data_IF_176868362166
#
_entry.id   IF_176868362166
#
_cell.length_a   1.000
_cell.length_b   1.000
_cell.length_c   1.000
_cell.angle_alpha   90.00
_cell.angle_beta   90.00
_cell.angle_gamma   90.00
#
_symmetry.space_group_name_H-M   'P 1'
#
loop_
_entity.id
_entity.type
_entity.pdbx_description
1 polymer ?
#
# COMPACT_ATOMS: atom_id res chain seq x y z
N UNK A 1 12.32 11.48 -29.53
CA UNK A 1 13.19 11.10 -28.94
C UNK A 1 12.61 10.12 -28.21
N UNK A 2 13.71 8.78 -27.78
CA UNK A 2 13.59 7.97 -26.38
C UNK A 2 14.09 8.90 -25.66
N UNK A 3 13.81 9.54 -24.75
CA UNK A 3 14.08 10.07 -23.41
C UNK A 3 15.71 8.93 -22.67
N UNK A 4 16.66 9.56 -22.84
CA UNK A 4 17.63 8.67 -22.32
C UNK A 4 17.11 8.14 -20.68
N UNK A 5 17.71 7.12 -20.77
CA UNK A 5 17.33 6.45 -19.11
C UNK A 5 17.69 7.46 -17.95
N UNK A 6 18.78 8.71 -18.34
CA UNK A 6 19.39 9.02 -17.16
C UNK A 6 18.59 10.19 -16.58
N UNK A 7 17.99 10.79 -18.39
CA UNK A 7 17.07 11.84 -17.42
C UNK A 7 15.63 10.95 -16.76
N UNK A 8 15.23 9.81 -16.70
CA UNK A 8 14.44 9.35 -15.83
C UNK A 8 14.45 9.57 -14.64
N UNK A 9 15.86 8.52 -14.51
CA UNK A 9 16.13 8.78 -13.15
C UNK A 9 16.42 10.42 -12.36
N UNK A 10 16.50 11.43 -12.89
CA UNK A 10 16.56 12.31 -12.47
C UNK A 10 15.15 13.10 -12.44
N UNK A 11 14.57 12.67 -13.39
CA UNK A 11 12.99 12.99 -13.20
C UNK A 11 12.15 12.18 -11.57
N UNK A 12 12.33 11.12 -11.71
CA UNK A 12 12.19 10.61 -10.57
C UNK A 12 12.78 10.64 -9.15
N UNK A 13 14.19 11.53 -9.16
CA UNK A 13 14.72 12.21 -7.87
C UNK A 13 13.61 13.25 -8.05
N UNK A 14 13.83 13.93 -8.75
CA UNK A 14 12.71 15.49 -8.57
C UNK A 14 11.68 14.91 -8.39
N UNK A 15 10.99 14.41 -8.93
CA UNK A 15 9.34 14.16 -7.94
C UNK A 15 9.57 13.43 -6.68
N UNK A 16 10.28 12.71 -6.50
CA UNK A 16 10.46 12.01 -4.71
C UNK A 16 10.68 13.06 -4.14
N UNK A 17 10.99 14.12 -4.51
CA UNK A 17 11.75 15.51 -3.48
C UNK A 17 10.63 16.54 -3.77
N UNK A 18 9.58 16.13 -5.18
CA UNK A 18 8.38 17.80 -5.00
C UNK A 18 7.56 17.24 -3.57
N UNK A 19 7.13 15.89 -4.35
CA UNK A 19 5.94 14.73 -3.59
C UNK A 19 6.14 14.90 -2.19
N UNK A 20 7.22 15.31 -1.69
CA UNK A 20 7.62 14.75 -0.19
C UNK A 20 8.02 16.16 0.51
N UNK A 21 8.67 17.40 -0.04
CA UNK A 21 8.23 18.87 0.59
C UNK A 21 7.14 19.43 0.90
N UNK A 22 6.33 18.56 0.20
CA UNK A 22 4.43 19.17 1.58
C UNK A 22 4.28 18.88 2.34
N UNK A 23 5.39 17.78 3.02
CA UNK A 23 5.07 17.44 4.61
C UNK A 23 6.25 18.20 5.86
N UNK A 24 5.86 19.15 6.72
CA UNK A 24 6.96 19.49 7.55
C UNK A 24 7.47 18.40 8.76
N UNK A 25 7.69 17.69 7.95
CA UNK A 25 8.48 16.61 9.05
C UNK A 25 10.42 16.62 9.20
N UNK A 26 10.90 17.61 9.38
CA UNK A 26 12.21 17.76 9.72
C UNK A 26 13.28 19.15 9.82
N UNK A 27 14.27 18.90 10.96
CA UNK A 27 14.68 20.40 10.98
C UNK A 27 15.84 20.48 9.72
N UNK A 28 15.50 22.03 9.30
CA UNK A 28 16.49 22.05 7.88
C UNK A 28 17.90 21.19 7.53
N UNK A 29 17.97 21.07 8.65
CA UNK A 29 19.48 20.23 8.33
C UNK A 29 19.09 18.52 8.29
N UNK A 30 18.34 18.20 8.47
CA UNK A 30 17.89 16.39 8.65
C UNK A 30 17.32 16.33 6.57
N UNK A 31 16.86 17.48 6.72
CA UNK A 31 16.31 17.19 5.12
C UNK A 31 17.23 17.48 4.27
N UNK A 32 18.40 18.31 4.33
CA UNK A 32 19.88 18.38 3.58
C UNK A 32 20.76 16.72 3.40
N UNK A 33 20.41 16.67 4.76
CA UNK A 33 21.05 15.08 4.63
C UNK A 33 20.71 14.42 3.69
N UNK A 34 19.26 13.82 4.04
CA UNK A 34 18.43 13.45 3.16
C UNK A 34 18.59 12.99 1.43
N UNK A 35 18.33 14.51 1.27
CA UNK A 35 18.56 14.83 -0.49
C UNK A 35 20.03 14.40 -0.70
N UNK A 36 21.02 14.52 0.40
CA UNK A 36 22.43 14.44 -0.37
C UNK A 36 22.44 12.75 -0.14
N UNK A 37 22.03 12.00 0.63
CA UNK A 37 21.71 10.43 0.72
C UNK A 37 20.90 9.96 -0.56
N UNK A 38 20.25 10.42 -1.14
CA UNK A 38 18.88 9.91 -2.33
C UNK A 38 20.16 10.41 -3.53
N UNK A 39 20.89 11.68 -3.42
CA UNK A 39 21.52 12.12 -5.08
C UNK A 39 23.28 11.38 -5.24
N UNK A 40 24.03 11.42 -4.11
CA UNK A 40 24.89 10.34 -4.11
C UNK A 40 25.00 8.70 -3.63
N UNK A 41 24.24 8.26 -2.84
CA UNK A 41 23.93 6.92 -2.78
C UNK A 41 25.14 6.77 -1.80
N UNK A 42 25.55 5.16 -2.28
CA UNK A 42 26.67 4.91 -1.56
C UNK A 42 28.50 5.54 -2.06
N UNK A 43 28.51 6.73 -3.11
CA UNK A 43 29.43 7.34 -3.43
C UNK A 43 29.86 8.16 -2.30
N UNK A 44 28.96 8.60 -1.28
CA UNK A 44 29.28 9.30 -0.15
C UNK A 44 30.48 9.21 0.58
N UNK A 45 30.89 7.64 0.72
CA UNK A 45 31.93 7.32 1.62
C UNK A 45 33.14 7.37 1.10
N UNK A 46 33.09 7.86 -0.12
CA UNK A 46 34.25 8.85 -1.47
C UNK A 46 34.62 9.79 -1.46
N UNK A 47 35.51 10.64 -1.03
CA UNK A 47 35.45 12.28 -1.53
C UNK A 47 35.52 12.62 -2.74
N UNK A 48 36.14 11.50 -3.30
CA UNK A 48 36.01 12.22 -5.36
C UNK A 48 34.67 11.80 -5.48
N UNK A 49 34.21 10.27 -5.15
CA UNK A 49 32.98 9.67 -5.27
C UNK A 49 32.18 10.42 -5.50
N UNK A 50 31.97 11.08 -3.88
CA UNK A 50 30.83 12.09 -3.79
C UNK A 50 30.56 13.03 -4.76
N UNK A 51 31.97 13.80 -4.96
CA UNK A 51 32.04 15.19 -6.15
C UNK A 51 31.70 14.65 -7.36
N UNK A 52 32.10 13.45 -8.23
CA UNK A 52 31.96 13.10 -9.20
C UNK A 52 30.46 13.05 -9.11
N UNK A 53 29.83 12.27 -8.53
CA UNK A 53 28.29 12.12 -8.32
C UNK A 53 27.62 13.13 -8.13
N UNK A 54 28.06 14.34 -7.50
CA UNK A 54 27.29 15.22 -7.52
C UNK A 54 27.21 15.79 -8.50
N UNK A 55 28.32 16.45 -9.22
CA UNK A 55 28.61 16.94 -10.30
C UNK A 55 27.73 16.26 -11.65
N UNK A 56 27.60 15.12 -11.85
CA UNK A 56 26.89 14.11 -12.87
C UNK A 56 25.49 14.52 -12.53
N UNK A 57 24.95 14.61 -11.54
CA UNK A 57 24.02 14.40 -10.98
C UNK A 57 23.54 16.19 -11.27
N UNK A 58 24.02 17.39 -11.32
CA UNK A 58 23.77 18.62 -11.52
C UNK A 58 23.47 19.18 -13.60
N UNK A 59 24.57 18.35 -13.64
CA UNK A 59 25.12 17.89 -14.98
C UNK A 59 23.52 17.57 -15.65
N UNK A 60 23.18 16.54 -15.50
CA UNK A 60 22.11 15.25 -15.93
C UNK A 60 20.68 16.35 -15.43
N UNK A 61 20.47 17.24 -14.68
CA UNK A 61 19.57 18.39 -14.03
C UNK A 61 19.63 19.33 -15.42
N UNK A 62 20.62 19.90 -15.65
CA UNK A 62 20.78 20.88 -16.69
C UNK A 62 20.10 20.33 -18.27
N UNK A 63 21.11 19.09 -18.20
CA UNK A 63 20.74 18.53 -19.67
C UNK A 63 19.00 18.00 -19.69
N UNK A 64 18.27 17.89 -18.72
CA UNK A 64 16.74 17.85 -18.37
C UNK A 64 16.39 19.22 -18.63
N UNK A 65 17.02 20.48 -18.99
CA UNK A 65 16.21 21.79 -18.50
C UNK A 65 15.40 21.79 -17.47
N UNK A 66 16.14 21.35 -15.99
CA UNK A 66 15.94 21.11 -14.72
C UNK A 66 16.08 22.16 -13.93
N UNK A 67 16.00 23.18 -13.15
CA UNK A 67 16.62 23.86 -12.60
C UNK A 67 16.48 23.24 -11.02
N UNK A 68 17.28 23.18 -10.35
CA UNK A 68 18.13 22.86 -9.09
C UNK A 68 16.81 23.79 -7.81
N UNK A 69 16.75 24.58 -7.75
CA UNK A 69 16.30 25.58 -7.06
C UNK A 69 14.97 25.64 -7.43
N UNK A 70 14.33 25.40 -8.47
CA UNK A 70 12.73 25.02 -8.62
C UNK A 70 12.51 23.47 -8.26
N UNK A 71 13.46 22.33 -8.69
CA UNK A 71 12.92 21.03 -7.61
C UNK A 71 12.99 21.16 -6.09
N UNK A 72 14.22 21.77 -5.56
CA UNK A 72 13.95 22.61 -4.22
C UNK A 72 15.44 23.13 -3.80
N UNK A 73 15.31 23.96 -3.15
CA UNK A 73 15.88 25.33 -2.81
C UNK A 73 17.49 24.81 -2.07
N UNK A 74 17.51 23.26 -1.32
CA UNK A 74 18.45 22.76 -0.68
C UNK A 74 19.95 22.11 -2.03
N UNK A 75 18.83 21.96 -3.14
CA UNK A 75 19.38 21.40 -4.42
C UNK A 75 20.44 22.47 -5.27
N UNK A 76 20.17 23.82 -5.15
CA UNK A 76 20.96 24.97 -5.50
C UNK A 76 22.59 24.95 -4.79
N UNK A 77 22.51 24.78 -3.61
CA UNK A 77 23.48 24.55 -2.81
C UNK A 77 24.40 23.42 -3.31
N UNK A 78 23.60 22.77 -3.53
CA UNK A 78 24.30 21.23 -3.61
C UNK A 78 24.94 21.05 -5.33
N UNK A 79 24.62 21.84 -6.14
CA UNK A 79 25.18 22.01 -7.27
C UNK A 79 26.34 22.95 -7.22
N UNK A 80 26.74 23.72 -6.27
CA UNK A 80 27.33 24.45 -6.35
C UNK A 80 29.22 23.58 -6.38
N UNK A 81 29.40 24.05 -7.85
CA UNK A 81 31.09 23.25 -7.72
C UNK A 81 31.80 23.77 -6.43
N UNK A 82 32.10 24.71 -6.41
CA UNK A 82 32.74 25.54 -5.31
C UNK A 82 33.09 24.84 -4.00
N UNK A 83 31.43 24.30 -3.36
CA UNK A 83 31.48 24.41 -2.30
C UNK A 83 31.08 22.65 -2.31
N UNK A 84 30.87 21.57 -3.37
CA UNK A 84 30.82 20.06 -3.07
C UNK A 84 32.09 19.53 -2.31
N UNK A 85 32.87 20.33 -2.30
CA UNK A 85 34.19 19.63 -1.24
C UNK A 85 33.38 19.32 0.04
N UNK A 86 32.92 20.90 0.48
CA UNK A 86 32.97 20.89 1.82
C UNK A 86 31.48 20.27 2.29
N UNK A 87 30.47 20.55 1.16
CA UNK A 87 29.12 19.26 1.23
C UNK A 87 29.41 17.86 1.25
N UNK A 88 30.35 17.61 0.41
CA UNK A 88 30.90 15.78 0.71
C UNK A 88 31.36 15.46 2.21
N UNK A 89 32.02 16.68 2.75
CA UNK A 89 32.63 16.16 4.13
C UNK A 89 32.01 16.52 5.08
N UNK A 90 30.99 17.61 5.37
CA UNK A 90 30.21 17.90 6.43
C UNK A 90 28.77 16.70 6.36
N UNK A 91 28.52 16.84 5.26
CA UNK A 91 26.82 15.73 5.10
C UNK A 91 27.19 14.15 4.89
N UNK A 92 28.77 13.96 4.96
CA UNK A 92 29.04 12.45 4.86
C UNK A 92 29.07 12.01 6.62
N UNK A 93 29.62 12.90 7.50
CA UNK A 93 29.52 12.04 8.80
C UNK A 93 27.54 12.25 9.72
N UNK A 94 27.21 13.25 9.26
CA UNK A 94 25.51 13.15 9.39
C UNK A 94 24.76 12.57 8.79
N UNK A 95 25.05 11.61 7.68
CA UNK A 95 24.88 10.54 6.60
C UNK A 95 25.36 9.78 7.69
N UNK A 96 26.14 9.20 8.09
CA UNK A 96 26.64 7.92 8.87
C UNK A 96 26.13 7.75 10.16
N UNK A 97 25.78 8.87 10.54
CA UNK A 97 25.06 8.88 11.77
C UNK A 97 23.76 8.30 11.86
N UNK A 98 23.03 8.91 10.41
CA UNK A 98 21.60 9.10 10.43
C UNK A 98 21.73 7.21 9.82
N UNK A 99 22.04 6.94 9.55
CA UNK A 99 22.21 5.16 8.91
C UNK A 99 22.31 4.60 10.11
N UNK A 100 23.12 4.63 11.39
CA UNK A 100 23.73 4.36 12.40
C UNK A 100 22.27 4.04 13.33
N UNK A 101 21.76 5.47 13.65
CA UNK A 101 20.55 5.80 14.95
C UNK A 101 19.35 4.96 13.57
N UNK A 102 19.70 5.08 12.38
CA UNK A 102 17.86 4.57 12.16
C UNK A 102 17.66 2.81 12.17
N UNK A 103 18.92 2.60 12.02
CA UNK A 103 19.01 0.61 11.98
C UNK A 103 18.23 0.57 13.03
N UNK A 104 18.39 0.43 13.92
CA UNK A 104 17.51 -0.11 15.45
C UNK A 104 15.84 0.18 15.37
N UNK A 105 15.61 1.34 15.19
CA UNK A 105 13.79 1.69 15.22
C UNK A 105 13.46 0.79 13.98
N UNK A 106 14.40 0.85 12.49
CA UNK A 106 13.78 -0.09 11.38
C UNK A 106 13.77 -1.26 11.25
N UNK A 107 14.61 -2.13 12.12
CA UNK A 107 14.93 -3.45 12.57
C UNK A 107 13.35 -3.99 13.48
N UNK A 108 13.35 -3.45 14.39
CA UNK A 108 11.91 -3.29 15.41
C UNK A 108 10.99 -3.30 14.66
N UNK A 109 10.62 -2.33 13.73
CA UNK A 109 9.62 -2.21 13.44
C UNK A 109 9.10 -2.94 11.85
N UNK A 110 10.12 -3.97 11.55
CA UNK A 110 9.97 -5.05 10.56
C UNK A 110 10.43 -6.19 11.21
N UNK A 111 10.38 -6.35 12.46
CA UNK A 111 9.61 -7.50 13.21
C UNK A 111 8.43 -7.31 13.43
N UNK A 112 7.90 -6.63 13.36
CA UNK A 112 6.24 -6.40 13.49
C UNK A 112 5.79 -6.79 12.59
N UNK A 113 5.01 -7.79 12.09
CA UNK A 113 4.09 -8.69 11.31
C UNK A 113 3.29 -7.28 10.74
N UNK A 114 2.32 -7.37 9.70
CA UNK A 114 1.29 -6.17 8.93
C UNK A 114 0.31 -6.06 10.08
N UNK A 115 -0.18 -7.15 10.95
CA UNK A 115 -0.57 -6.62 11.87
C UNK A 115 -0.64 -5.77 13.22
N UNK A 116 0.71 -5.87 13.52
CA UNK A 116 1.58 -5.02 14.33
C UNK A 116 2.18 -3.70 14.41
N UNK A 117 2.14 -3.39 12.64
CA UNK A 117 2.75 -2.39 12.28
C UNK A 117 2.00 -1.03 12.60
N UNK A 118 2.45 -0.04 13.25
CA UNK A 118 1.91 1.25 13.71
C UNK A 118 1.94 2.47 12.61
N UNK A 119 1.32 3.32 12.77
CA UNK A 119 1.11 4.38 11.61
C UNK A 119 3.07 4.75 11.61
N UNK A 120 3.19 5.08 13.09
CA UNK A 120 4.46 5.49 13.48
C UNK A 120 5.40 5.01 12.88
N UNK A 121 5.20 3.26 13.13
CA UNK A 121 6.32 2.55 12.29
C UNK A 121 6.20 2.97 10.64
N UNK A 122 4.92 3.15 9.90
CA UNK A 122 5.34 3.35 8.52
C UNK A 122 5.62 4.99 7.96
N UNK A 123 5.73 5.81 8.90
CA UNK A 123 6.23 7.09 9.28
C UNK A 123 7.79 6.93 8.46
N UNK A 124 8.76 5.82 9.08
CA UNK A 124 9.95 4.95 8.39
C UNK A 124 10.09 5.20 7.43
N UNK A 125 9.06 4.63 6.71
CA UNK A 125 9.21 4.74 5.06
C UNK A 125 9.99 5.89 3.87
N UNK A 126 9.62 6.81 4.77
CA UNK A 126 10.16 8.40 3.95
C UNK A 126 11.59 8.39 4.38
N UNK A 127 12.27 7.86 5.74
CA UNK A 127 13.95 8.00 5.72
C UNK A 127 14.32 6.61 4.49
N UNK A 128 13.31 5.51 4.86
CA UNK A 128 13.99 4.69 3.62
C UNK A 128 14.24 4.46 2.49
N UNK A 129 13.22 5.61 1.53
CA UNK A 129 13.97 6.14 -0.13
C UNK A 129 14.97 6.81 0.40
N UNK A 130 15.21 8.01 1.16
CA UNK A 130 16.37 8.80 0.87
C UNK A 130 17.94 7.92 1.31
N UNK A 131 17.82 7.06 2.41
CA UNK A 131 18.69 6.25 3.28
C UNK A 131 19.20 5.05 2.54
N UNK A 132 18.17 4.01 1.74
CA UNK A 132 18.61 2.85 1.15
C UNK A 132 19.68 2.78 0.15
N UNK A 133 19.88 3.72 -0.66
CA UNK A 133 20.61 4.03 -1.58
C UNK A 133 22.30 4.57 -1.26
N UNK A 134 22.35 4.94 0.05
CA UNK A 134 23.75 5.02 0.53
C UNK A 134 24.33 4.18 1.72
N UNK A 135 23.01 3.72 2.48
CA UNK A 135 23.04 2.96 4.12
C UNK A 135 22.81 1.19 3.00
N UNK A 136 23.89 0.65 2.43
CA UNK A 136 23.59 -0.63 2.17
C UNK A 136 23.09 -1.56 3.30
N UNK A 137 23.38 -1.57 4.34
CA UNK A 137 22.88 -2.17 5.54
C UNK A 137 21.64 -1.70 5.53
N UNK A 138 20.74 -0.80 5.83
CA UNK A 138 19.13 -1.07 5.76
C UNK A 138 18.64 -1.43 4.34
N UNK A 139 18.97 -1.65 3.13
CA UNK A 139 18.69 -1.83 2.14
C UNK A 139 17.10 -3.07 2.08
N UNK A 140 17.57 -4.20 2.99
CA UNK A 140 16.71 -4.94 2.91
C UNK A 140 15.59 -4.82 3.88
N UNK A 141 15.84 -4.36 5.29
CA UNK A 141 15.04 -3.94 6.41
C UNK A 141 14.08 -2.87 5.63
N UNK A 142 14.21 -1.55 4.69
CA UNK A 142 13.68 -1.01 4.11
C UNK A 142 13.22 -1.13 2.90
N UNK A 143 12.80 -2.16 2.54
CA UNK A 143 12.81 -2.65 1.27
C UNK A 143 11.18 -3.87 1.73
N UNK A 144 11.78 -4.50 2.96
CA UNK A 144 10.47 -4.99 3.79
C UNK A 144 9.85 -4.47 4.66
N UNK A 145 10.12 -3.52 4.95
CA UNK A 145 9.36 -2.63 5.85
C UNK A 145 7.96 -1.66 4.89
N UNK A 146 8.64 -1.09 3.85
CA UNK A 146 7.91 -0.66 2.50
C UNK A 146 7.06 -1.72 2.23
N UNK A 147 7.27 -3.29 1.74
CA UNK A 147 6.14 -4.09 1.45
C UNK A 147 5.14 -3.73 2.38
N UNK A 148 5.27 -4.30 3.77
CA UNK A 148 4.63 -4.49 4.93
C UNK A 148 3.73 -3.06 4.83
N UNK A 149 3.79 -1.30 5.13
CA UNK A 149 3.49 -0.59 4.85
C UNK A 149 2.77 -0.65 3.95
N UNK A 150 2.95 -0.18 2.41
CA UNK A 150 2.23 -0.33 1.69
C UNK A 150 1.17 -1.39 1.56
N UNK A 151 1.12 -2.96 1.61
CA UNK A 151 0.17 -3.97 1.87
C UNK A 151 -0.93 -3.60 3.05
N UNK A 152 -0.05 -3.09 4.24
CA UNK A 152 -0.76 -2.26 5.41
C UNK A 152 -1.96 -1.22 5.16
N UNK A 153 -1.56 -0.73 4.31
CA UNK A 153 -2.49 0.30 3.55
C UNK A 153 -3.49 -0.08 3.23
N UNK A 154 -2.85 -0.96 1.73
CA UNK A 154 -4.26 -1.66 0.57
C UNK A 154 -5.40 -2.38 2.09
N UNK A 155 -4.80 -3.50 2.11
CA UNK A 155 -6.03 -3.91 3.49
C UNK A 155 -6.81 -2.72 4.12
N UNK A 156 -5.91 -2.21 4.53
CA UNK A 156 -7.12 -0.72 5.11
C UNK A 156 -8.09 -0.62 4.18
N UNK A 157 -7.89 0.16 3.24
CA UNK A 157 -8.91 0.11 2.18
C UNK A 157 -9.79 -0.57 1.74
N UNK A 158 -9.45 -1.84 1.82
CA UNK A 158 -10.35 -2.91 1.50
C UNK A 158 -11.29 -3.43 2.49
N UNK A 159 -10.81 -3.18 4.01
CA UNK A 159 -11.01 -3.17 5.50
C UNK A 159 -12.22 -2.06 5.05
N UNK A 160 -11.80 -0.99 5.03
CA UNK A 160 -13.51 0.35 5.04
C UNK A 160 -14.03 0.17 3.89
N UNK A 161 -13.87 -0.42 2.84
CA UNK A 161 -14.55 -0.80 1.47
C UNK A 161 -16.01 -1.63 2.23
N UNK A 162 -15.34 -3.15 2.62
CA UNK A 162 -16.60 -3.54 3.43
C UNK A 162 -16.76 -2.89 4.21
N UNK A 163 -16.49 -2.32 5.73
CA UNK A 163 -17.21 -1.80 6.69
C UNK A 163 -18.19 -0.87 6.08
N UNK A 164 -18.01 -0.02 5.15
CA UNK A 164 -19.03 0.67 4.39
C UNK A 164 -20.04 0.09 4.28
N UNK A 165 -19.99 -1.56 3.08
CA UNK A 165 -21.27 -2.06 3.14
C UNK A 165 -22.00 -2.20 4.24
N UNK A 166 -21.31 -3.23 5.56
CA UNK A 166 -22.01 -3.63 6.02
C UNK A 166 -22.69 -2.43 7.17
N UNK A 167 -22.83 -1.39 6.70
CA UNK A 167 -23.82 -0.30 7.72
C UNK A 167 -24.74 -0.41 8.41
N UNK A 168 -25.10 -0.41 9.63
CA UNK A 168 -26.14 -0.81 10.68
C UNK A 168 -25.77 -2.26 11.08
N UNK A 169 -25.17 -3.04 10.02
CA UNK A 169 -25.33 -4.59 10.67
C UNK A 169 -24.24 -5.65 10.97
N UNK A 170 -23.71 -5.21 12.05
CA UNK A 170 -22.44 -5.88 12.67
C UNK A 170 -22.15 -7.42 13.15
N UNK A 171 -23.85 -7.39 13.12
CA UNK A 171 -24.09 -8.92 14.16
C UNK A 171 -23.44 -10.57 13.52
N UNK A 172 -22.83 -10.82 14.02
CA UNK A 172 -22.24 -12.19 13.30
C UNK A 172 -22.93 -12.84 12.14
N UNK A 173 -23.72 -13.09 12.44
CA UNK A 173 -24.98 -14.11 11.36
C UNK A 173 -25.32 -12.93 9.90
N UNK A 174 -25.72 -11.26 10.46
CA UNK A 174 -25.63 -11.08 9.61
C UNK A 174 -24.88 -10.35 8.59
N UNK A 175 -24.15 -10.34 9.28
CA UNK A 175 -22.67 -10.08 8.31
C UNK A 175 -21.96 -10.58 7.22
N UNK A 176 -22.50 -12.11 7.81
CA UNK A 176 -21.74 -13.15 6.63
C UNK A 176 -22.70 -12.94 5.10
N UNK A 177 -24.35 -12.98 5.68
CA UNK A 177 -25.00 -12.74 4.18
C UNK A 177 -24.81 -11.89 3.93
N UNK A 178 -24.44 -10.48 4.32
CA UNK A 178 -24.29 -9.13 3.39
C UNK A 178 -23.06 -9.30 3.00
N UNK A 179 -21.91 -9.50 3.64
CA UNK A 179 -20.86 -9.95 2.59
C UNK A 179 -20.97 -11.17 1.70
N UNK A 180 -21.36 -12.14 1.58
CA UNK A 180 -21.92 -12.90 0.82
C UNK A 180 -22.03 -12.10 -0.82
N UNK A 181 -23.42 -11.37 -0.21
CA UNK A 181 -23.89 -10.36 -1.42
C UNK A 181 -23.14 -9.45 -1.78
N UNK A 182 -22.04 -8.65 -1.36
CA UNK A 182 -21.26 -7.82 -1.55
C UNK A 182 -20.14 -8.06 -2.56
N UNK A 183 -19.63 -9.46 -1.51
CA UNK A 183 -18.50 -9.98 -2.68
C UNK A 183 -18.94 -10.53 -3.43
N UNK A 184 -20.53 -10.85 -4.31
CA UNK A 184 -20.92 -10.94 -5.43
C UNK A 184 -20.00 -9.72 -6.82
N UNK A 185 -20.27 -8.30 -6.61
CA UNK A 185 -19.69 -7.19 -6.84
C UNK A 185 -18.12 -6.93 -6.85
N UNK A 186 -17.63 -6.83 -5.42
CA UNK A 186 -16.52 -6.24 -4.94
C UNK A 186 -15.52 -6.96 -4.95
N UNK A 187 -15.31 -8.45 -5.41
CA UNK A 187 -14.59 -9.39 -4.94
C UNK A 187 -13.26 -9.18 -6.49
N UNK A 188 -14.11 -8.56 -7.15
CA UNK A 188 -13.31 -8.18 -8.36
C UNK A 188 -12.42 -7.25 -8.79
N UNK A 189 -12.79 -5.85 -7.68
CA UNK A 189 -12.35 -4.78 -7.70
C UNK A 189 -10.81 -4.52 -6.99
N UNK A 190 -10.13 -5.26 -6.15
CA UNK A 190 -8.98 -6.01 -5.83
C UNK A 190 -8.83 -6.78 -4.98
N UNK A 191 -7.46 -7.05 -5.71
CA UNK A 191 -6.71 -8.75 -4.61
C UNK A 191 -7.04 -8.51 -3.44
N UNK A 192 -7.33 -7.26 -2.54
CA UNK A 192 -7.76 -7.55 -0.99
C UNK A 192 -9.44 -7.94 -0.92
N UNK A 193 -9.45 -7.45 -1.39
CA UNK A 193 -11.35 -7.50 -1.51
C UNK A 193 -11.81 -9.05 -1.89
N UNK A 194 -10.95 -9.99 -2.79
CA UNK A 194 -11.17 -11.07 -2.77
C UNK A 194 -10.84 -11.78 -1.70
N UNK A 195 -9.39 -11.60 -0.97
CA UNK A 195 -8.78 -12.19 -0.02
C UNK A 195 -9.88 -11.73 0.89
N UNK A 196 -10.51 -10.79 1.38
CA UNK A 196 -11.52 -10.79 2.46
C UNK A 196 -12.51 -11.25 2.42
N UNK A 197 -13.15 -11.17 0.81
CA UNK A 197 -13.91 -12.45 0.70
C UNK A 197 -14.03 -14.03 0.98
N UNK A 198 -12.69 -14.31 0.84
CA UNK A 198 -12.52 -15.71 1.19
C UNK A 198 -12.79 -16.42 2.19
N UNK A 199 -12.52 -15.25 3.29
CA UNK A 199 -12.18 -15.41 5.02
C UNK A 199 -13.57 -14.27 5.39
N UNK A 200 -14.62 -14.92 5.12
CA UNK A 200 -15.98 -14.27 5.66
C UNK A 200 -15.65 -14.12 6.95
N UNK A 201 -15.51 -15.44 7.71
CA UNK A 201 -15.55 -14.82 9.15
C UNK A 201 -14.99 -14.38 9.81
N UNK A 202 -13.48 -14.35 9.57
CA UNK A 202 -12.51 -13.75 10.21
C UNK A 202 -12.87 -12.51 9.55
N UNK A 203 -13.22 -12.04 8.66
CA UNK A 203 -12.78 -10.11 7.94
C UNK A 203 -14.64 -10.03 8.95
N UNK A 204 -15.67 -10.24 9.40
CA UNK A 204 -16.63 -10.25 10.12
C UNK A 204 -16.35 -9.97 11.59
N UNK A 205 -15.74 -10.72 12.02
CA UNK A 205 -14.94 -10.43 13.63
C UNK A 205 -13.88 -9.51 13.69
N UNK A 206 -12.95 -9.29 12.48
CA UNK A 206 -12.55 -7.70 12.29
C UNK A 206 -13.04 -6.36 12.35
N UNK A 207 -13.66 -6.26 11.07
CA UNK A 207 -14.64 -5.40 11.07
C UNK A 207 -15.90 -5.24 12.23
N UNK A 208 -15.96 -6.09 13.30
CA UNK A 208 -16.79 -6.04 14.38
C UNK A 208 -15.75 -5.20 15.13
N UNK A 209 -14.64 -5.44 15.67
CA UNK A 209 -13.64 -5.02 16.45
C UNK A 209 -13.41 -3.89 16.39
N UNK A 210 -12.98 -3.28 14.66
CA UNK A 210 -12.70 -2.20 14.33
C UNK A 210 -13.80 -0.94 14.42
N UNK A 211 -14.93 -1.29 14.29
CA UNK A 211 -16.51 -0.57 14.32
C UNK A 211 -16.52 0.16 15.47
N UNK A 212 -15.90 -0.98 16.62
CA UNK A 212 -15.86 -0.75 17.84
C UNK A 212 -15.05 0.62 17.82
N UNK A 213 -13.38 0.37 17.98
CA UNK A 213 -12.66 1.35 18.00
C UNK A 213 -12.82 2.76 17.40
N UNK A 214 -13.44 2.66 16.13
CA UNK A 214 -13.56 3.62 15.26
C UNK A 214 -15.43 4.65 15.94
N UNK A 215 -15.91 3.59 16.30
CA UNK A 215 -17.40 4.50 17.17
C UNK A 215 -16.80 5.26 18.33
N UNK A 216 -15.50 4.81 18.98
CA UNK A 216 -14.90 5.73 20.00
C UNK A 216 -14.60 6.83 19.87
N UNK A 217 -13.49 6.64 18.73
CA UNK A 217 -12.49 7.84 17.93
C UNK A 217 -14.05 8.98 17.39
N UNK A 218 -14.84 8.66 17.02
CA UNK A 218 -15.25 9.79 16.58
C UNK A 218 -15.95 10.02 17.51
N UNK A 219 -16.82 9.36 18.68
CA UNK A 219 -17.64 10.10 19.43
C UNK A 219 -16.25 11.08 20.64
N UNK A 220 -15.02 10.45 20.73
CA UNK A 220 -14.02 11.82 21.33
C UNK A 220 -13.38 12.72 20.61
N UNK A 221 -13.63 12.64 18.94
CA UNK A 221 -13.21 13.61 18.31
C UNK A 221 -14.43 14.63 17.93
N UNK A 222 -15.55 13.94 18.13
CA UNK A 222 -16.61 15.48 18.43
C UNK A 222 -16.84 16.03 19.46
N UNK A 223 -16.85 15.37 20.51
CA UNK A 223 -16.99 15.81 22.07
C UNK A 223 -15.95 16.70 22.20
N UNK A 224 -14.70 17.03 22.01
CA UNK A 224 -13.97 17.57 21.99
C UNK A 224 -13.09 18.58 20.91
N UNK A 225 -14.74 18.91 20.16
CA UNK A 225 -14.11 19.61 18.78
C UNK A 225 -14.66 21.36 19.21
N UNK A 226 -13.85 21.88 19.22
CA UNK A 226 -13.47 23.21 20.13
C UNK A 226 -13.16 24.61 18.69
N UNK A 227 -11.99 24.39 18.70
CA UNK A 227 -11.24 25.52 17.71
C UNK A 227 -10.86 24.75 16.31
N UNK A 228 -11.03 23.71 15.76
CA UNK A 228 -10.88 23.56 14.15
C UNK A 228 -11.80 22.33 13.64
N UNK A 229 -13.16 22.92 13.37
CA UNK A 229 -13.95 22.57 13.40
C UNK A 229 -14.44 22.63 11.64
N UNK A 230 -14.06 24.00 11.15
CA UNK A 230 -14.20 23.84 9.55
C UNK A 230 -13.17 23.12 9.03
N UNK A 231 -12.10 22.95 9.29
CA UNK A 231 -11.55 22.01 8.82
C UNK A 231 -11.22 20.37 8.84
N UNK A 232 -12.05 20.24 9.96
CA UNK A 232 -12.37 18.59 10.62
C UNK A 232 -13.63 18.36 9.68
N UNK A 233 -14.60 19.24 10.12
CA UNK A 233 -16.11 18.86 9.46
C UNK A 233 -16.24 17.74 8.20
N UNK A 234 -15.62 18.00 7.42
CA UNK A 234 -15.96 16.87 6.00
C UNK A 234 -15.21 15.42 6.40
N UNK A 235 -14.26 15.53 6.66
CA UNK A 235 -13.92 14.23 7.65
C UNK A 235 -14.28 13.51 8.25
N UNK A 236 -15.30 14.23 9.35
CA UNK A 236 -16.50 13.86 10.13
C UNK A 236 -17.38 13.73 9.98
N UNK A 237 -18.17 14.41 9.30
CA UNK A 237 -19.07 13.93 8.50
C UNK A 237 -19.28 12.99 7.74
N UNK A 238 -18.77 12.29 6.49
CA UNK A 238 -18.34 10.97 5.74
C UNK A 238 -18.58 10.40 7.12
N UNK A 239 -17.18 10.26 8.33
CA UNK A 239 -17.39 9.20 9.15
C UNK A 239 -19.13 9.00 9.76
N UNK A 240 -19.31 10.41 10.38
CA UNK A 240 -21.11 10.10 10.65
C UNK A 240 -21.82 9.58 9.72
N UNK A 241 -21.88 9.49 8.49
CA UNK A 241 -22.22 8.53 7.32
C UNK A 241 -22.51 7.29 7.41
N UNK A 242 -21.05 7.10 7.24
CA UNK A 242 -20.70 5.85 6.86
C UNK A 242 -20.92 4.68 8.16
N UNK A 243 -20.20 5.46 9.16
CA UNK A 243 -20.19 4.48 10.62
C UNK A 243 -21.24 5.51 11.85
N UNK A 244 -21.75 5.83 12.00
CA UNK A 244 -22.55 6.50 12.84
C UNK A 244 -23.86 6.03 13.46
N UNK A 245 -24.48 4.97 12.38
CA UNK A 245 -25.62 4.31 12.32
C UNK A 245 -24.83 2.51 13.37
N UNK A 246 -24.00 2.50 13.03
CA UNK A 246 -23.06 1.16 13.47
C UNK A 246 -22.91 1.32 14.99
N UNK A 247 -22.84 2.59 15.68
CA UNK A 247 -22.49 2.48 16.68
C UNK A 247 -23.19 1.97 18.01
N UNK A 248 -23.10 1.45 18.88
CA UNK A 248 -23.59 1.25 20.24
C UNK A 248 -24.16 2.60 20.99
N UNK A 249 -25.30 1.97 21.74
CA UNK A 249 -25.82 3.31 22.56
C UNK A 249 -24.43 4.08 23.58
N UNK A 250 -23.68 3.43 23.68
CA UNK A 250 -22.67 3.93 24.92
C UNK A 250 -21.81 4.63 23.81
N UNK A 251 -21.05 4.13 22.72
CA UNK A 251 -19.99 4.90 22.25
C UNK A 251 -20.74 5.47 20.94
N UNK A 252 -22.21 6.27 21.09
CA UNK A 252 -22.57 6.36 20.00
C UNK A 252 -22.41 8.13 20.26
N UNK A 253 -21.62 8.08 18.56
CA UNK A 253 -21.37 10.08 18.37
C UNK A 253 -22.24 10.90 18.19
N UNK A 254 -22.53 11.98 18.83
CA UNK A 254 -23.74 12.74 18.47
C UNK A 254 -23.10 13.92 17.02
N UNK A 255 -23.64 12.83 15.85
CA UNK A 255 -23.93 13.12 14.26
C UNK A 255 -24.43 14.31 14.10
N UNK A 256 -25.38 14.43 15.07
CA UNK A 256 -26.86 15.48 14.53
C UNK A 256 -26.16 16.85 15.20
N UNK A 257 -25.62 16.94 15.90
CA UNK A 257 -24.97 18.05 17.03
C UNK A 257 -23.53 18.59 16.11
N UNK A 258 -22.95 17.50 15.37
CA UNK A 258 -21.56 17.62 14.56
C UNK A 258 -22.27 18.21 13.08
N UNK A 259 -23.53 17.77 12.64
CA UNK A 259 -24.02 18.68 10.78
C UNK A 259 -24.58 19.57 11.57
N UNK A 260 -25.20 20.36 13.15
CA UNK A 260 -25.53 21.68 13.07
C UNK A 260 -24.48 22.24 13.36
N UNK A 261 -23.20 21.85 13.89
CA UNK A 261 -22.18 23.06 13.61
C UNK A 261 -21.38 23.47 12.98
N UNK A 262 -21.46 22.14 11.98
CA UNK A 262 -20.32 22.31 10.41
C UNK A 262 -21.45 23.04 9.25
N UNK A 263 -22.94 23.15 9.51
CA UNK A 263 -23.68 23.97 8.50
C UNK A 263 -23.57 25.36 8.95
N UNK A 264 -23.45 25.26 10.69
CA UNK A 264 -22.99 26.99 10.73
C UNK A 264 -21.50 27.34 10.45
N UNK A 265 -20.92 26.65 9.86
CA UNK A 265 -19.75 27.42 9.37
C UNK A 265 -19.78 26.67 7.67
N UNK A 266 -21.02 26.62 6.99
CA UNK A 266 -20.80 26.65 5.30
C UNK A 266 -20.35 25.23 5.07
N UNK A 267 -20.34 24.23 5.74
CA UNK A 267 -19.78 23.15 5.53
C UNK A 267 -20.63 21.74 5.58
N UNK A 268 -20.98 21.30 4.37
CA UNK A 268 -22.14 20.59 4.08
C UNK A 268 -21.36 19.09 3.76
N UNK A 269 -21.90 17.82 4.27
CA UNK A 269 -21.07 16.25 3.03
C UNK A 269 -22.27 16.09 2.74
N UNK A 270 -21.85 16.15 1.24
CA UNK A 270 -23.09 15.12 0.10
C UNK A 270 -23.03 14.50 0.40
N UNK A 271 -23.29 13.28 0.46
CA UNK A 271 -23.28 11.46 0.90
C UNK A 271 -23.37 11.19 -0.60
N UNK A 272 -22.57 10.24 -1.07
CA UNK A 272 -23.02 9.36 -2.26
C UNK A 272 -24.35 9.09 -2.22
N UNK A 273 -24.81 9.36 -4.15
CA UNK A 273 -25.95 8.76 -4.02
C UNK A 273 -27.62 9.81 -3.32
N UNK A 274 -27.51 10.65 -3.13
CA UNK A 274 -28.44 11.83 -2.93
C UNK A 274 -29.13 12.81 -3.96
N UNK A 275 -28.35 12.73 -4.64
CA UNK A 275 -29.27 13.06 -6.01
C UNK A 275 -29.98 11.90 -6.82
N UNK A 276 -31.54 11.88 -6.64
CA UNK A 276 -31.85 10.57 -6.77
C UNK A 276 -32.72 11.50 -8.49
N UNK A 277 -32.04 10.86 -9.51
CA UNK A 277 -32.49 11.71 -11.02
C UNK A 277 -33.33 9.87 -11.40
N UNK A 278 -34.95 9.80 -11.42
CA UNK A 278 -35.39 9.01 -11.58
C UNK A 278 -35.23 8.65 -13.17
N UNK A 279 -34.45 9.17 -14.09
CA UNK A 279 -33.67 8.90 -15.53
C UNK A 279 -32.51 8.29 -15.37
N UNK A 280 -31.92 8.27 -14.31
CA UNK A 280 -30.34 8.00 -14.21
C UNK A 280 -30.67 5.92 -14.04
N UNK A 281 -29.67 5.43 -14.11
CA UNK A 281 -29.93 3.93 -13.60
C UNK A 281 -29.34 3.74 -12.20
N UNK A 282 -29.83 2.85 -11.46
CA UNK A 282 -29.90 2.17 -10.04
C UNK A 282 -28.24 2.01 -9.67
N UNK A 283 -28.08 3.53 -8.39
CA UNK A 283 -26.99 3.39 -8.14
C UNK A 283 -25.72 1.89 -7.44
N UNK A 284 -24.98 1.75 -8.33
CA UNK A 284 -23.89 0.59 -8.29
C UNK A 284 -24.02 0.19 -6.96
N UNK A 285 -23.24 -0.87 -5.96
CA UNK A 285 -22.56 -0.69 -4.75
C UNK A 285 -21.38 0.02 -4.74
N UNK A 286 -20.29 0.01 -5.48
CA UNK A 286 -19.21 0.82 -5.57
C UNK A 286 -19.59 2.35 -5.08
N UNK A 287 -20.51 2.39 -6.10
CA UNK A 287 -20.69 4.10 -6.16
C UNK A 287 -21.12 4.46 -4.55
N UNK A 288 -22.23 3.12 -3.85
CA UNK A 288 -23.19 3.55 -2.77
C UNK A 288 -21.77 3.59 -1.49
N UNK A 289 -20.78 2.89 -1.61
CA UNK A 289 -19.80 2.68 -0.71
C UNK A 289 -18.61 3.76 -0.73
N UNK A 290 -18.64 4.39 -2.16
CA UNK A 290 -17.64 6.02 -2.81
C UNK A 290 -16.01 5.12 -2.91
N UNK A 291 -15.84 3.77 -3.39
CA UNK A 291 -15.15 3.46 -3.83
C UNK A 291 -14.11 3.99 -4.54
N UNK A 292 -14.23 4.25 -5.57
CA UNK A 292 -13.76 5.75 -6.31
C UNK A 292 -12.99 6.73 -5.06
N UNK A 293 -13.52 7.20 -4.42
CA UNK A 293 -12.54 8.38 -3.17
C UNK A 293 -11.68 7.64 -2.27
N UNK A 294 -12.16 6.42 -1.98
CA UNK A 294 -11.09 5.70 -0.80
C UNK A 294 -9.97 5.56 -2.11
N UNK A 295 -10.02 5.06 -3.28
CA UNK A 295 -8.55 4.77 -4.05
C UNK A 295 -7.73 5.86 -4.39
N UNK A 296 -8.55 7.08 -5.06
CA UNK A 296 -7.98 8.29 -4.88
C UNK A 296 -7.49 8.67 -3.86
N UNK A 297 -7.71 8.48 -2.54
CA UNK A 297 -7.50 9.28 -1.36
C UNK A 297 -6.08 8.29 -0.91
N UNK A 298 -6.02 6.99 -1.79
CA UNK A 298 -4.83 5.57 -1.49
C UNK A 298 -4.07 6.12 -2.25
N UNK A 299 -4.01 6.79 -3.43
CA UNK A 299 -3.23 7.25 -4.34
C UNK A 299 -2.73 8.37 -4.23
N UNK A 300 -3.02 9.59 -3.45
CA UNK A 300 -2.79 10.71 -2.77
C UNK A 300 -1.52 10.33 -1.92
N UNK A 301 -1.36 8.95 -1.12
CA UNK A 301 -0.73 8.68 -0.82
C UNK A 301 0.59 7.61 -1.10
N UNK A 302 0.43 7.77 -2.53
CA UNK A 302 1.44 6.96 -3.20
C UNK A 302 1.14 4.92 -3.28
N UNK A 303 -0.11 4.76 -2.54
CA UNK A 303 -0.76 3.53 -2.55
C UNK A 303 -1.98 3.50 -3.74
N UNK A 304 -1.18 2.61 -5.42
CA UNK A 304 -1.44 2.02 -5.95
C UNK A 304 -2.82 0.71 -5.83
N UNK A 305 -4.09 1.04 -6.01
CA UNK A 305 -4.72 -0.12 -5.84
C UNK A 305 -5.66 0.25 -7.43
N UNK A 306 -6.05 -1.10 -8.18
CA UNK A 306 -6.61 -1.42 -9.37
C UNK A 306 -7.26 -2.53 -9.76
N UNK A 307 -8.13 -2.72 -10.68
CA UNK A 307 -8.77 -3.65 -10.98
C UNK A 307 -8.12 -4.91 -11.42
N UNK A 308 -8.05 -5.98 -10.45
CA UNK A 308 -6.65 -6.96 -11.27
C UNK A 308 -7.31 -8.03 -12.15
N UNK A 309 -6.53 -8.82 -13.31
CA UNK A 309 -7.14 -9.57 -13.75
C UNK A 309 -7.48 -11.05 -13.51
N UNK A 310 -8.31 -11.12 -14.31
CA UNK A 310 -8.77 -12.84 -13.64
C UNK A 310 -7.97 -13.69 -13.17
N UNK A 311 -8.58 -14.24 -11.76
CA UNK A 311 -7.03 -15.43 -11.76
C UNK A 311 -7.87 -16.80 -11.70
N UNK A 312 -6.99 -17.63 -12.01
CA UNK A 312 -7.07 -18.83 -11.81
C UNK A 312 -7.68 -19.64 -10.79
N UNK A 313 -7.44 -20.70 -10.89
CA UNK A 313 -7.73 -22.18 -9.72
C UNK A 313 -6.50 -22.23 -8.92
N UNK A 314 -4.87 -21.95 -10.09
CA UNK A 314 -3.82 -22.17 -9.02
C UNK A 314 -3.57 -20.82 -8.36
N UNK A 315 -3.80 -19.51 -8.96
CA UNK A 315 -3.53 -18.29 -7.96
C UNK A 315 -4.35 -18.12 -7.14
N UNK A 316 -5.52 -18.78 -6.88
CA UNK A 316 -6.75 -18.34 -5.98
C UNK A 316 -5.70 -19.37 -4.44
N UNK A 317 -5.66 -20.84 -5.36
CA UNK A 317 -5.17 -21.50 -4.24
C UNK A 317 -3.75 -21.34 -3.60
N UNK A 318 -3.18 -20.56 -4.49
CA UNK A 318 -1.85 -19.78 -3.64
C UNK A 318 -2.29 -18.92 -3.00
N UNK A 319 -2.83 -18.19 -2.94
CA UNK A 319 -3.71 -17.03 -1.86
C UNK A 319 -4.04 -17.90 -0.29
N UNK A 320 -4.85 -19.08 -0.56
CA UNK A 320 -5.23 -19.69 0.39
C UNK A 320 -4.16 -20.55 1.18
N UNK A 321 -3.04 -21.01 0.88
CA UNK A 321 -2.04 -22.05 1.17
C UNK A 321 -1.19 -20.77 1.92
N UNK A 322 -1.13 -19.57 1.75
CA UNK A 322 -0.36 -18.84 2.37
C UNK A 322 -0.79 -18.25 4.07
N UNK A 323 -2.13 -18.86 4.24
CA UNK A 323 -2.77 -18.71 5.91
C UNK A 323 -2.10 -20.13 6.60
N UNK A 324 -1.44 -19.14 7.82
CA UNK A 324 -1.03 -19.83 8.75
C UNK A 324 -1.12 -20.65 9.59
N UNK A 325 -2.60 -21.71 9.73
CA UNK A 325 -3.67 -22.45 10.23
C UNK A 325 -3.03 -23.83 9.43
N UNK A 326 -2.45 -23.82 8.00
CA UNK A 326 -2.23 -24.91 7.13
C UNK A 326 -0.62 -24.83 7.45
N UNK A 327 -0.48 -26.38 8.03
CA UNK A 327 0.95 -26.70 7.65
C UNK A 327 1.19 -28.28 6.76
N UNK A 328 2.78 -27.85 7.03
CA UNK A 328 3.11 -28.80 5.93
C UNK A 328 3.89 -28.09 4.39
N UNK A 329 4.12 -28.95 3.11
CA UNK A 329 4.22 -28.72 2.18
C UNK A 329 3.10 -27.62 1.28
N UNK A 330 3.31 -27.49 0.27
CA UNK A 330 2.22 -26.75 -0.54
C UNK A 330 1.67 -27.69 -1.01
N UNK A 331 1.37 -29.07 -1.59
CA UNK A 331 0.45 -30.28 -1.64
C UNK A 331 -0.77 -30.35 0.03
N UNK A 332 0.27 -30.45 1.21
CA UNK A 332 -0.76 -30.60 2.44
C UNK A 332 -1.19 -30.14 2.80
N UNK A 333 -0.91 -28.24 2.85
CA UNK A 333 -1.53 -27.11 2.90
C UNK A 333 -2.58 -27.44 2.04
N UNK A 334 -2.64 -27.18 0.76
CA UNK A 334 -3.83 -27.41 -0.46
C UNK A 334 -4.55 -28.77 -0.01
N UNK A 335 -4.32 -29.64 0.74
CA UNK A 335 -5.08 -30.44 0.72
C UNK A 335 -6.36 -30.10 1.84
N UNK A 336 -5.28 -29.44 2.97
CA UNK A 336 -6.03 -28.53 4.17
C UNK A 336 -6.98 -27.58 4.23
N UNK A 337 -6.71 -27.11 2.59
CA UNK A 337 -7.71 -25.96 2.46
C UNK A 337 -8.94 -26.54 1.86
N UNK A 338 -9.03 -27.45 0.80
CA UNK A 338 -10.12 -28.29 0.43
C UNK A 338 -10.97 -28.71 1.90
N UNK A 339 -10.38 -29.27 2.76
CA UNK A 339 -11.10 -29.78 4.25
C UNK A 339 -11.72 -28.97 4.56
N UNK A 340 -11.16 -27.51 4.75
CA UNK A 340 -12.32 -26.95 5.35
C UNK A 340 -12.86 -25.77 4.58
N UNK A 341 -12.36 -26.01 3.50
CA UNK A 341 -13.57 -24.47 2.56
C UNK A 341 -13.91 -24.95 1.23
N UNK A 342 -14.11 -26.30 0.80
CA UNK A 342 -14.82 -26.54 -0.28
C UNK A 342 -16.49 -26.56 -0.03
N UNK A 343 -16.93 -26.36 1.00
CA UNK A 343 -18.45 -25.98 1.33
C UNK A 343 -18.51 -24.12 0.86
N UNK A 344 -17.83 -23.78 0.95
CA UNK A 344 -17.60 -22.50 0.98
C UNK A 344 -17.36 -22.38 -1.04
N UNK A 345 -16.25 -22.99 -1.85
CA UNK A 345 -15.91 -22.57 -2.44
C UNK A 345 -17.28 -22.96 -3.89
N UNK A 346 -18.45 -23.27 -3.62
CA UNK A 346 -19.51 -23.30 -4.37
C UNK A 346 -19.99 -22.18 -4.69
N UNK A 347 -19.79 -21.04 -4.08
CA UNK A 347 -19.77 -19.67 -4.28
C UNK A 347 -18.94 -18.66 -5.57
N UNK A 348 -17.84 -19.83 -5.30
CA UNK A 348 -16.96 -19.11 -6.68
C UNK A 348 -16.66 -19.90 -7.96
N UNK A 349 -16.95 -19.01 -9.27
CA UNK A 349 -16.90 -20.23 -10.33
C UNK A 349 -16.03 -20.79 -10.34
N UNK A 350 -14.56 -20.31 -9.88
CA UNK A 350 -13.59 -20.45 -10.73
C UNK A 350 -13.27 -22.12 -9.50
N UNK A 351 -13.23 -22.08 -8.39
CA UNK A 351 -13.18 -23.06 -7.19
C UNK A 351 -14.07 -24.42 -7.01
N UNK A 352 -15.40 -23.78 -7.39
CA UNK A 352 -16.40 -24.80 -7.57
C UNK A 352 -16.33 -25.70 -8.12
N UNK A 353 -15.52 -26.19 -9.31
CA UNK A 353 -15.21 -27.23 -9.20
C UNK A 353 -14.25 -28.13 -9.49
N UNK A 354 -13.64 -27.62 -8.56
CA UNK A 354 -12.44 -28.82 -7.60
C UNK A 354 -13.01 -29.84 -6.25
N UNK A 355 -14.09 -29.39 -6.38
CA UNK A 355 -14.81 -30.01 -5.20
C UNK A 355 -15.80 -31.36 -5.06
N UNK A 356 -15.90 -31.98 -4.29
CA UNK A 356 -17.43 -33.51 -4.77
C UNK A 356 -17.76 -33.32 -3.28
N UNK A 357 -18.64 -32.76 -2.87
CA UNK A 357 -19.20 -32.09 -1.73
C UNK A 357 -18.64 -31.58 -0.60
N UNK A 358 -17.97 -32.05 0.45
CA UNK A 358 -17.01 -31.23 1.29
C UNK A 358 -15.32 -32.05 0.79
N UNK A 359 -15.49 -32.07 0.09
CA UNK A 359 -13.88 -32.75 -0.32
C UNK A 359 -13.46 -32.45 -1.31
N UNK A 360 -12.48 -32.64 -1.76
CA UNK A 360 -11.37 -32.14 -3.31
C UNK A 360 -12.04 -33.31 -4.15
N UNK A 361 -12.72 -33.00 -5.57
CA UNK A 361 -12.52 -34.39 -6.48
C UNK A 361 -11.48 -34.91 -7.01
N UNK A 362 -11.18 -35.22 -7.96
CA UNK A 362 -9.96 -35.88 -9.07
C UNK A 362 -8.93 -34.74 -9.35
N UNK A 363 -10.00 -33.47 -9.93
CA UNK A 363 -9.19 -32.37 -10.48
C UNK A 363 -8.44 -31.46 -9.31
N UNK A 364 -9.79 -31.36 -8.05
CA UNK A 364 -9.11 -30.81 -6.90
C UNK A 364 -7.39 -31.17 -6.23
N UNK A 365 -7.78 -32.28 -6.13
CA UNK A 365 -6.84 -33.46 -5.98
C UNK A 365 -5.32 -33.63 -6.81
N UNK A 366 -5.66 -33.24 -8.00
CA UNK A 366 -4.62 -33.70 -9.36
C UNK A 366 -3.61 -32.17 -8.82
N UNK A 367 -4.63 -30.80 -8.82
CA UNK A 367 -3.88 -29.54 -8.41
C UNK A 367 -3.09 -29.65 -7.58
N UNK A 368 -3.46 -29.79 -6.58
CA UNK A 368 -2.82 -29.79 -5.40
C UNK A 368 -1.34 -30.82 -4.92
N UNK A 369 -1.30 -31.78 -6.49
CA UNK A 369 -0.47 -32.55 -6.35
C UNK A 369 0.65 -31.38 -7.68
N UNK A 370 0.27 -30.48 -8.50
CA UNK A 370 0.93 -30.03 -9.32
C UNK A 370 1.55 -28.53 -8.49
N UNK A 371 0.90 -28.33 -7.69
CA UNK A 371 0.28 -26.73 -6.99
C UNK A 371 1.97 -25.92 -7.25
N UNK A 372 2.67 -26.53 -6.23
CA UNK A 372 4.11 -26.26 -6.09
C UNK A 372 5.22 -25.93 -7.83
N UNK A 373 4.65 -27.42 -8.29
CA UNK A 373 5.47 -26.92 -9.74
C UNK A 373 5.07 -25.45 -10.42
N UNK A 374 3.20 -25.32 -10.79
CA UNK A 374 2.86 -24.27 -11.10
C UNK A 374 3.39 -23.18 -10.73
N UNK A 375 3.35 -22.93 -9.18
CA UNK A 375 3.71 -21.78 -8.17
C UNK A 375 4.82 -21.28 -8.68
N UNK A 376 6.25 -21.86 -8.77
CA UNK A 376 7.26 -22.00 -9.35
C UNK A 376 7.75 -21.50 -11.03
N UNK A 377 6.95 -22.44 -11.44
CA UNK A 377 6.60 -21.49 -13.03
C UNK A 377 6.13 -20.20 -13.11
N UNK A 378 5.18 -20.08 -12.11
CA UNK A 378 4.77 -18.66 -12.68
C UNK A 378 5.36 -17.26 -11.69
N UNK A 379 5.94 -17.84 -10.53
CA UNK A 379 7.14 -17.10 -10.00
C UNK A 379 8.19 -16.47 -10.97
N UNK A 380 8.90 -17.67 -11.80
CA UNK A 380 9.49 -17.28 -12.89
C UNK A 380 9.26 -16.40 -13.75
N UNK A 381 8.41 -16.58 -14.15
CA UNK A 381 7.48 -15.88 -15.49
C UNK A 381 7.35 -14.10 -15.45
N UNK A 382 7.09 -14.39 -13.74
CA UNK A 382 6.60 -12.58 -13.00
C UNK A 382 8.14 -12.03 -12.86
N UNK A 383 9.33 -12.94 -12.36
CA UNK A 383 10.66 -12.64 -12.42
C UNK A 383 11.49 -11.73 -13.49
N UNK A 384 10.85 -12.48 -14.85
CA UNK A 384 11.44 -12.11 -15.91
C UNK A 384 10.61 -11.28 -16.81
N UNK A 385 9.31 -10.73 -16.15
CA UNK A 385 8.20 -9.72 -16.38
C UNK A 385 9.15 -8.10 -15.32
N UNK A 386 9.72 -8.25 -14.50
CA UNK A 386 9.67 -7.44 -14.02
C UNK A 386 11.06 -6.95 -14.37
N UNK A 387 11.95 -8.07 -14.81
CA UNK A 387 13.88 -7.57 -15.09
C UNK A 387 13.47 -6.83 -16.13
N UNK A 388 12.54 -6.96 -17.21
CA UNK A 388 12.58 -6.11 -18.60
C UNK A 388 12.24 -4.72 -18.06
N UNK A 389 12.34 -4.05 -16.64
CA UNK A 389 11.65 -3.05 -15.90
C UNK A 389 13.46 -2.50 -15.70
N UNK A 390 13.94 -3.10 -15.24
CA UNK A 390 15.40 -3.15 -14.62
C UNK A 390 16.66 -2.74 -15.37
N UNK A 391 17.27 -1.62 -14.80
CA UNK A 391 19.00 -1.17 -15.21
C UNK A 391 19.47 -2.41 -15.10
N UNK A 392 19.76 -3.24 -14.36
CA UNK A 392 20.60 -4.82 -14.16
C UNK A 392 19.36 -5.81 -13.77
N UNK A 393 20.15 -6.50 -14.38
CA UNK A 393 19.09 -8.21 -14.91
C UNK A 393 19.71 -8.78 -13.68
N UNK A 394 20.25 -8.58 -12.61
CA UNK A 394 21.31 -9.16 -11.49
C UNK A 394 20.16 -10.46 -10.45
N UNK A 395 19.86 -11.41 -10.81
CA UNK A 395 18.55 -12.27 -10.40
C UNK A 395 18.49 -12.26 -8.46
N UNK A 396 19.63 -12.09 -8.02
CA UNK A 396 19.44 -12.55 -6.02
C UNK A 396 19.53 -10.95 -5.13
N UNK A 397 19.18 -9.96 -6.13
CA UNK A 397 19.91 -8.77 -4.81
C UNK A 397 18.27 -8.09 -5.06
N UNK A 398 18.11 -7.30 -3.69
CA UNK A 398 17.00 -6.46 -3.49
C UNK A 398 16.81 -5.20 -4.38
N UNK A 399 15.85 -5.30 -5.42
CA UNK A 399 15.29 -4.53 -6.24
C UNK A 399 15.21 -2.90 -5.85
N UNK A 400 16.43 -2.18 -5.75
CA UNK A 400 16.37 -1.11 -5.17
C UNK A 400 15.49 -0.14 -6.33
N UNK A 401 14.36 0.86 -5.49
CA UNK A 401 13.69 2.18 -6.95
C UNK A 401 14.27 2.56 -7.79
N UNK A 402 15.43 3.14 -7.60
CA UNK A 402 16.46 3.71 -8.47
C UNK A 402 17.43 2.57 -10.04
N UNK A 403 17.15 1.16 -9.90
CA UNK A 403 17.42 0.52 -10.24
C UNK A 403 16.16 0.13 -11.78
N UNK A 404 15.08 1.15 -11.52
CA UNK A 404 13.86 1.07 -12.79
C UNK A 404 14.83 1.61 -13.67
N UNK A 405 14.77 1.00 -14.69
CA UNK A 405 14.93 2.08 -16.07
C UNK A 405 13.84 2.29 -16.88
N UNK A 406 12.56 2.31 -17.07
CA UNK A 406 11.44 2.64 -17.10
C UNK A 406 10.37 2.76 -15.84
N UNK A 407 9.36 3.92 -16.39
CA UNK A 407 8.48 4.05 -15.04
C UNK A 407 7.40 2.78 -15.73
N UNK A 408 6.50 2.32 -14.98
CA UNK A 408 5.66 1.21 -14.87
C UNK A 408 4.71 2.03 -15.64
N UNK A 409 3.91 0.89 -16.17
CA UNK A 409 2.09 2.26 -16.88
C UNK A 409 1.45 1.81 -15.69
N UNK A 410 0.20 2.17 -15.36
CA UNK A 410 -0.94 1.89 -14.16
C UNK A 410 -1.50 0.44 -14.65
N UNK A 411 -1.52 -0.08 -15.44
CA UNK A 411 -1.87 -1.37 -15.87
C UNK A 411 -0.42 -2.31 -15.95
N UNK A 412 0.19 -2.04 -16.15
CA UNK A 412 1.69 -3.61 -15.58
C UNK A 412 2.16 -3.26 -14.20
N UNK A 413 1.59 -1.83 -13.18
CA UNK A 413 1.79 -1.62 -11.89
C UNK A 413 0.15 -2.88 -11.19
N UNK A 414 -0.41 -2.47 -11.72
CA UNK A 414 -1.74 -3.29 -11.25
C UNK A 414 -1.59 -4.64 -11.35
N UNK A 415 -0.87 -5.18 -12.85
CA UNK A 415 -1.18 -6.92 -13.04
C UNK A 415 0.39 -7.49 -12.28
N UNK A 416 1.35 -6.60 -12.11
CA UNK A 416 2.52 -7.40 -11.43
C UNK A 416 2.24 -6.52 -9.57
N UNK A 417 1.81 -5.98 -8.83
CA UNK A 417 1.22 -6.04 -7.62
C UNK A 417 0.05 -6.85 -7.28
N UNK A 418 -0.85 -7.07 -8.58
CA UNK A 418 -1.37 -8.47 -8.20
C UNK A 418 -0.65 -10.18 -7.90
N UNK A 419 0.39 -10.27 -9.41
CA UNK A 419 0.67 -11.20 -9.42
C UNK A 419 1.92 -11.41 -8.01
N UNK A 420 2.55 -10.23 -7.87
CA UNK A 420 3.30 -10.32 -6.51
C UNK A 420 2.57 -10.95 -5.04
N UNK A 421 1.18 -10.68 -5.06
CA UNK A 421 0.33 -10.58 -4.08
C UNK A 421 -0.23 -12.30 -3.97
N UNK A 422 -0.14 -13.03 -4.77
CA UNK A 422 -0.63 -14.55 -5.12
C UNK A 422 0.35 -15.30 -5.12
N UNK A 423 2.14 -14.95 -5.25
CA UNK A 423 3.37 -15.44 -5.38
C UNK A 423 4.29 -15.41 -4.50
N UNK A 424 3.37 -14.23 -3.58
CA UNK A 424 5.06 -14.22 -2.58
C UNK A 424 5.57 -15.20 -1.85
N UNK A 425 6.72 -15.25 -1.92
CA UNK A 425 7.48 -15.90 -1.31
C UNK A 425 7.82 -17.83 -1.84
N UNK A 426 7.63 -17.72 -3.05
CA UNK A 426 7.46 -18.79 -3.84
C UNK A 426 8.76 -18.48 -4.94
N UNK A 427 10.00 -19.34 -4.91
CA UNK A 427 10.92 -19.53 -5.50
C UNK A 427 11.58 -18.43 -5.93
N UNK A 428 12.57 -18.24 -6.86
CA UNK A 428 13.66 -16.51 -6.67
C UNK A 428 12.74 -15.92 -7.71
N UNK A 429 11.68 -14.92 -6.54
CA UNK A 429 10.87 -13.61 -7.29
C UNK A 429 11.78 -11.98 -6.76
#
# INVERSE_FOLDING_TARGET
>A
KPISVKHDFVRAVARAVKRRAASPQGTQDEEEVRLFALIVGKDYNSQQACKERLKKHCDELNDANLNAEEIHGKLKDLCDNKKSQEKCQNLKSKLQNECDTFKTPLSDAVKKGISKLEDSDCANEKKCVFLEGACLTLAEDCNKLRNLCYQKERNKVAEKALSRVLNGNFQTNVCKEKLKKACIELREESDELLKLCLYQDETCKKIEKEEKNNCQSLKTEIDGLKSKLKEKCPSLLERCHFYGENCKKSTKPDCEKLIKNCKAKNVTYIAPNLDFDPIKPETTLTEKIDLKNLYEKAAMKGIHIGKPPARDETALLALLIQDSTHSGNSKDKCEDVFKKNCKSFKDYKTLKGLCDGDKANENGTKICKELEKELSESAQIVSKKIKKHLLTSTPNNIIGWYELKTFLTERDCTRLLSDCFYFKGQGPL
#
